data_IF_318538594460
#
_entry.id   IF_318538594460
#
_cell.length_a   1.000
_cell.length_b   1.000
_cell.length_c   1.000
_cell.angle_alpha   90.00
_cell.angle_beta   90.00
_cell.angle_gamma   90.00
#
_symmetry.space_group_name_H-M   'P 1'
#
loop_
_entity.id
_entity.type
_entity.pdbx_description
1 polymer ?
#
# COMPACT_ATOMS: atom_id res chain seq x y z
N UNK A 1 -8.59 -15.96 -27.91
CA UNK A 1 -7.68 -15.86 -26.43
C UNK A 1 -7.50 -14.10 -26.19
N UNK A 2 -7.91 -14.01 -25.10
CA UNK A 2 -7.60 -12.44 -24.88
C UNK A 2 -6.46 -12.05 -24.68
N UNK A 3 -6.00 -11.24 -24.94
CA UNK A 3 -4.44 -10.67 -24.93
C UNK A 3 -4.84 -10.21 -23.02
N UNK A 4 -3.98 -10.22 -22.56
CA UNK A 4 -3.88 -9.90 -20.80
C UNK A 4 -3.13 -8.90 -20.16
N UNK A 5 -2.59 -8.14 -21.20
CA UNK A 5 -1.65 -7.17 -21.28
C UNK A 5 -1.52 -6.12 -21.85
N UNK A 6 -2.78 -4.75 -21.93
CA UNK A 6 -2.59 -4.42 -22.94
C UNK A 6 -1.41 -3.19 -23.51
N UNK A 7 -0.23 -3.23 -22.61
CA UNK A 7 1.04 -2.18 -22.51
C UNK A 7 2.13 -3.15 -23.18
N UNK A 8 1.87 -4.82 -23.45
CA UNK A 8 3.04 -5.15 -23.80
C UNK A 8 3.35 -4.39 -25.12
N UNK A 9 4.69 -3.87 -25.75
CA UNK A 9 5.09 -3.44 -27.04
C UNK A 9 5.07 -5.36 -27.85
N UNK A 10 4.69 -4.93 -28.93
CA UNK A 10 4.65 -6.40 -29.92
C UNK A 10 5.68 -6.55 -29.93
N UNK A 11 6.27 -8.20 -29.86
CA UNK A 11 7.55 -8.17 -30.33
C UNK A 11 8.48 -7.91 -31.63
N UNK A 12 8.99 -6.89 -31.19
CA UNK A 12 9.53 -6.15 -32.71
C UNK A 12 10.63 -6.86 -33.09
N UNK A 13 10.56 -8.12 -34.34
CA UNK A 13 11.82 -8.93 -35.14
C UNK A 13 12.66 -8.01 -35.53
N UNK A 14 13.70 -7.90 -34.47
CA UNK A 14 14.94 -6.85 -35.08
C UNK A 14 15.34 -7.91 -36.05
N UNK A 15 14.98 -6.96 -37.26
CA UNK A 15 15.61 -7.14 -38.37
C UNK A 15 17.20 -6.73 -38.26
N UNK A 16 18.27 -7.71 -38.23
CA UNK A 16 19.23 -7.83 -38.60
C UNK A 16 19.56 -7.00 -40.06
N UNK A 17 20.05 -5.74 -40.04
CA UNK A 17 20.53 -5.34 -41.65
C UNK A 17 21.72 -5.71 -41.17
N UNK A 18 22.39 -6.25 -42.04
CA UNK A 18 23.68 -7.26 -43.00
C UNK A 18 24.85 -6.08 -43.23
N UNK A 19 24.69 -4.89 -42.69
CA UNK A 19 25.66 -3.54 -42.85
C UNK A 19 25.62 -3.56 -40.68
N UNK A 20 26.89 -2.86 -40.79
CA UNK A 20 27.29 -2.52 -39.16
C UNK A 20 26.66 -1.49 -38.83
N UNK A 21 25.33 -1.39 -38.65
CA UNK A 21 25.05 -0.48 -37.62
C UNK A 21 25.71 0.00 -36.63
N UNK A 22 26.06 1.02 -36.57
CA UNK A 22 26.40 1.88 -35.56
C UNK A 22 25.49 1.34 -33.94
N UNK A 23 25.95 0.16 -33.12
CA UNK A 23 25.31 -0.59 -32.31
C UNK A 23 24.69 0.50 -31.36
N UNK A 24 23.16 0.61 -31.15
CA UNK A 24 22.45 1.16 -30.26
C UNK A 24 22.50 0.28 -29.32
N UNK A 25 23.41 1.11 -27.97
CA UNK A 25 23.19 0.27 -26.58
C UNK A 25 21.55 1.18 -26.24
N UNK A 26 21.00 0.37 -25.70
CA UNK A 26 19.56 0.39 -25.00
C UNK A 26 20.01 1.25 -23.69
N UNK A 27 19.89 2.36 -23.45
CA UNK A 27 19.88 3.10 -22.19
C UNK A 27 19.08 2.83 -21.44
N UNK A 28 19.10 1.91 -20.30
CA UNK A 28 18.17 1.77 -18.79
C UNK A 28 18.42 2.93 -18.38
N UNK A 29 18.85 4.38 -18.44
CA UNK A 29 19.04 5.18 -17.67
C UNK A 29 17.88 5.68 -17.17
N UNK A 30 16.96 5.82 -17.93
CA UNK A 30 15.63 6.69 -17.33
C UNK A 30 14.07 5.08 -17.67
N UNK A 31 14.48 4.17 -16.04
CA UNK A 31 13.34 3.47 -15.69
C UNK A 31 12.71 4.36 -14.32
N UNK A 32 11.63 5.28 -14.57
CA UNK A 32 11.14 5.82 -14.00
C UNK A 32 10.22 5.29 -12.84
N UNK A 33 11.24 4.35 -11.58
CA UNK A 33 10.27 3.65 -10.63
C UNK A 33 8.80 4.44 -10.35
N UNK A 34 8.14 3.87 -10.45
CA UNK A 34 6.91 3.91 -9.96
C UNK A 34 6.66 4.13 -8.28
N UNK A 35 6.72 5.29 -7.56
CA UNK A 35 6.63 5.50 -6.14
C UNK A 35 5.17 5.01 -6.04
N UNK A 36 5.35 3.77 -5.27
CA UNK A 36 4.28 2.80 -4.82
C UNK A 36 3.83 3.30 -3.46
N UNK A 37 4.90 3.70 -2.42
CA UNK A 37 4.63 4.15 -1.24
C UNK A 37 3.78 6.10 -1.36
N UNK A 38 2.75 6.05 -0.38
CA UNK A 38 2.24 7.63 -0.52
C UNK A 38 2.61 7.84 0.37
N UNK A 39 3.25 7.66 1.57
CA UNK A 39 3.53 7.88 3.08
C UNK A 39 4.66 9.06 2.75
N UNK A 40 4.52 10.29 3.39
CA UNK A 40 5.42 11.21 3.55
C UNK A 40 6.45 10.94 4.79
N UNK A 41 5.57 10.06 5.42
CA UNK A 41 6.75 10.31 6.78
C UNK A 41 7.05 8.18 7.02
N UNK A 42 7.74 7.85 7.83
CA UNK A 42 7.91 6.46 8.61
C UNK A 42 6.36 6.22 9.85
N UNK A 43 5.93 5.19 9.83
CA UNK A 43 4.83 5.58 10.49
C UNK A 43 5.40 5.63 12.03
N UNK A 44 4.53 6.19 13.29
CA UNK A 44 4.51 6.58 14.36
C UNK A 44 4.30 5.38 15.35
N UNK A 45 4.72 5.27 16.73
CA UNK A 45 4.82 4.07 17.69
C UNK A 45 3.11 4.09 17.77
N UNK A 46 2.34 5.00 18.35
CA UNK A 46 1.20 4.37 17.77
C UNK A 46 0.06 3.92 16.68
N UNK A 47 0.78 4.77 15.20
CA UNK A 47 0.29 3.60 13.86
C UNK A 47 0.44 2.09 13.95
N UNK A 48 1.85 1.63 14.54
CA UNK A 48 2.53 0.05 14.41
C UNK A 48 1.67 -0.20 15.86
N UNK A 49 1.74 0.41 17.06
CA UNK A 49 0.79 -0.37 17.87
C UNK A 49 -0.58 -0.53 17.81
N UNK A 50 -1.21 0.49 17.26
CA UNK A 50 -2.49 0.05 16.20
C UNK A 50 -2.43 -1.08 15.13
N UNK A 51 -1.65 -0.41 14.50
CA UNK A 51 -1.84 -2.00 13.05
C UNK A 51 -1.48 -3.30 13.57
N UNK A 52 -0.54 -3.41 14.91
CA UNK A 52 -0.15 -4.98 15.41
C UNK A 52 -1.51 -5.42 16.15
N UNK A 53 -2.23 -4.22 16.97
CA UNK A 53 -3.28 -4.56 17.29
C UNK A 53 -4.60 -5.05 16.86
N UNK A 54 -4.59 -4.18 15.62
CA UNK A 54 -6.03 -4.43 14.24
C UNK A 54 -5.17 -5.86 13.71
N UNK A 55 -3.94 -6.47 13.85
CA UNK A 55 -3.85 -8.05 13.20
C UNK A 55 -4.18 -8.91 13.66
N UNK A 56 -4.20 -8.55 14.95
CA UNK A 56 -4.69 -9.59 16.07
C UNK A 56 -5.96 -9.79 16.23
N UNK A 57 -6.76 -8.51 16.02
CA UNK A 57 -8.16 -8.41 16.47
C UNK A 57 -9.14 -8.78 14.82
N UNK A 58 -8.68 -8.70 13.43
CA UNK A 58 -9.04 -8.87 12.36
C UNK A 58 -8.39 -10.43 11.82
N UNK A 59 -7.40 -11.25 12.81
CA UNK A 59 -7.50 -12.93 12.80
C UNK A 59 -8.83 -13.27 13.18
N UNK A 60 -9.79 -12.60 13.73
CA UNK A 60 -10.68 -13.10 14.72
C UNK A 60 -12.15 -12.84 14.51
N UNK A 61 -12.31 -10.86 14.42
CA UNK A 61 -13.62 -10.37 13.58
C UNK A 61 -13.20 -9.29 12.29
N UNK A 62 -14.22 -9.17 12.01
CA UNK A 62 -14.54 -8.42 10.64
C UNK A 62 -15.91 -7.18 11.04
N UNK A 63 -16.13 -7.54 12.68
CA UNK A 63 -17.37 -6.89 12.37
C UNK A 63 -17.22 -5.34 13.54
N UNK A 64 -17.61 -4.39 13.09
CA UNK A 64 -16.72 -2.80 13.78
C UNK A 64 -16.89 -2.49 14.91
N UNK A 65 -18.07 -2.98 15.62
CA UNK A 65 -18.73 -3.17 16.59
C UNK A 65 -18.00 -4.17 18.02
N UNK A 66 -17.27 -5.20 16.96
CA UNK A 66 -17.06 -6.22 17.46
C UNK A 66 -15.07 -5.69 17.53
N UNK A 67 -14.97 -5.22 17.02
CA UNK A 67 -13.53 -4.54 16.32
C UNK A 67 -13.55 -3.54 17.80
N UNK A 68 -14.03 -2.50 17.53
CA UNK A 68 -13.67 -1.92 18.51
C UNK A 68 -13.99 -2.27 20.12
N UNK A 69 -14.85 -3.09 20.24
CA UNK A 69 -14.67 -3.92 21.72
C UNK A 69 -13.83 -4.48 21.99
N UNK A 70 -12.93 -5.06 21.21
CA UNK A 70 -11.43 -5.93 21.35
C UNK A 70 -10.38 -4.99 21.40
N UNK A 71 -9.87 -3.76 20.45
CA UNK A 71 -9.58 -3.22 20.67
C UNK A 71 -9.34 -2.28 22.33
N UNK A 72 -10.53 -2.04 22.70
CA UNK A 72 -10.16 -1.14 23.86
C UNK A 72 -9.96 -2.51 25.13
N UNK A 73 -10.19 -3.64 24.70
CA UNK A 73 -9.71 -5.06 25.72
C UNK A 73 -8.51 -4.94 25.57
N UNK A 74 -7.70 -4.46 24.56
CA UNK A 74 -6.33 -4.89 24.39
C UNK A 74 -5.59 -3.49 24.98
N UNK A 75 -6.48 -2.76 25.43
CA UNK A 75 -6.17 -1.25 25.69
C UNK A 75 -5.53 -0.45 25.39
N UNK A 76 -5.86 -0.49 23.91
CA UNK A 76 -5.60 0.88 22.64
C UNK A 76 -6.50 1.70 22.76
N UNK A 77 -5.60 2.74 23.15
CA UNK A 77 -6.75 4.09 23.09
C UNK A 77 -6.11 5.11 21.84
N UNK A 78 -6.85 5.79 21.51
CA UNK A 78 -6.85 6.83 20.00
C UNK A 78 -5.65 7.64 20.57
N UNK A 79 -5.42 8.14 19.53
CA UNK A 79 -4.45 9.51 19.68
C UNK A 79 -4.33 10.39 20.59
N UNK A 80 -5.49 10.73 21.60
CA UNK A 80 -6.46 11.41 22.30
C UNK A 80 -6.33 10.93 23.78
N UNK A 81 -6.14 9.28 24.13
CA UNK A 81 -5.55 8.98 25.08
C UNK A 81 -7.33 8.26 25.54
N UNK A 82 -8.21 8.78 24.48
CA UNK A 82 -9.88 8.23 24.78
C UNK A 82 -9.60 6.59 23.96
N UNK A 83 -10.96 6.17 25.00
CA UNK A 83 -11.31 4.48 24.77
C UNK A 83 -11.87 4.92 23.15
N UNK A 84 -11.80 3.76 21.83
CA UNK A 84 -12.66 3.75 20.74
C UNK A 84 -14.17 3.66 21.02
N UNK A 85 -14.60 4.36 20.14
CA UNK A 85 -15.95 4.28 19.29
C UNK A 85 -16.08 4.26 18.17
N UNK A 86 -17.34 3.85 17.63
CA UNK A 86 -17.22 3.53 16.04
C UNK A 86 -16.79 4.42 15.87
N UNK A 87 -17.19 5.76 15.95
CA UNK A 87 -17.80 6.96 14.87
C UNK A 87 -15.87 7.76 15.37
N UNK A 88 -15.21 7.46 16.60
CA UNK A 88 -14.16 7.77 16.72
C UNK A 88 -13.14 7.16 15.69
N UNK A 89 -13.19 5.85 15.69
CA UNK A 89 -12.60 5.21 15.08
C UNK A 89 -12.20 5.21 13.41
N UNK A 90 -13.80 5.14 12.91
CA UNK A 90 -14.01 5.40 11.51
C UNK A 90 -13.11 6.85 11.10
N UNK A 91 -13.51 7.60 12.05
CA UNK A 91 -12.69 9.35 11.59
C UNK A 91 -10.90 9.16 11.50
N UNK A 92 -10.87 8.43 12.94
CA UNK A 92 -9.01 7.96 13.00
C UNK A 92 -8.41 7.41 11.37
N UNK A 93 -9.01 6.34 10.85
CA UNK A 93 -8.63 5.73 9.67
C UNK A 93 -9.21 6.11 8.54
N UNK A 94 -10.05 7.40 8.78
CA UNK A 94 -10.69 8.68 7.67
C UNK A 94 -9.08 9.55 7.63
N UNK A 95 -8.34 9.66 8.50
CA UNK A 95 -7.44 10.38 8.87
C UNK A 95 -5.98 10.20 8.74
N UNK A 96 -5.79 8.48 8.57
CA UNK A 96 -4.89 7.80 8.28
C UNK A 96 -4.48 7.77 6.73
N UNK A 97 -5.90 7.72 6.13
CA UNK A 97 -5.73 7.00 4.74
C UNK A 97 -5.18 8.41 4.07
N UNK A 98 -5.08 9.71 4.44
CA UNK A 98 -5.08 11.13 3.73
C UNK A 98 -3.31 11.74 3.80
N UNK A 99 -2.72 10.76 4.67
CA UNK A 99 -0.93 10.57 4.82
C UNK A 99 -0.31 10.11 4.10
#
# INVERSE_FOLDING_TARGET
MKDYNENLVLWQQIRLETRPAKGSIETYDHIDNLVWQTRSALPTEYENNLGDALETVLAETHELAEIVAKLNTLGINNRDGNEFTEENFTLELSHLAKQ
#
